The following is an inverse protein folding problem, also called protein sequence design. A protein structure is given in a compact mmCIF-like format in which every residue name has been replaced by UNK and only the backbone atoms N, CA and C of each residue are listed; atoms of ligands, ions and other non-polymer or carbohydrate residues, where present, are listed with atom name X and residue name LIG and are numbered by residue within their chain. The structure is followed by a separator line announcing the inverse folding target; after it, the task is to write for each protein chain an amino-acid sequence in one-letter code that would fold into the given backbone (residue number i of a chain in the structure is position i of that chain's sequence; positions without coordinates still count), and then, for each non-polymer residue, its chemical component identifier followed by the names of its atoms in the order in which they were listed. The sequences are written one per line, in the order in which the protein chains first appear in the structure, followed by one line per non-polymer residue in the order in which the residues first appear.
data_IF_643776569756
#
_entry.id   IF_643776569756
#
_cell.length_a   1.000
_cell.length_b   1.000
_cell.length_c   1.000
_cell.angle_alpha   90.00
_cell.angle_beta   90.00
_cell.angle_gamma   90.00
#
_symmetry.space_group_name_H-M   'P 1'
#
loop_
_entity.id
_entity.type
_entity.pdbx_description
1 polymer ?
#
# COMPACT_ATOMS: atom_id res chain seq x y z
N UNK A 1 -2.68 14.19 19.94
CA UNK A 1 -1.33 14.07 18.94
C UNK A 1 -2.51 13.16 17.99
N UNK A 2 -2.39 13.54 16.25
CA UNK A 2 -3.19 13.04 15.29
C UNK A 2 -2.16 11.60 14.96
N UNK A 3 -2.96 10.65 14.98
CA UNK A 3 -2.57 9.33 14.83
C UNK A 3 -1.80 9.46 13.02
N UNK A 4 -0.37 9.20 12.46
CA UNK A 4 -0.73 8.75 11.26
C UNK A 4 -0.98 7.09 10.68
N UNK A 5 -1.24 7.38 9.65
CA UNK A 5 -1.94 6.13 8.90
C UNK A 5 -1.64 5.96 7.67
N UNK A 6 -1.03 4.82 7.60
CA UNK A 6 -0.52 4.03 5.84
C UNK A 6 -1.38 3.21 5.62
N UNK A 7 -1.12 3.20 4.31
CA UNK A 7 -2.17 2.13 3.63
C UNK A 7 -1.36 1.32 2.63
N UNK A 8 -1.83 0.17 2.39
CA UNK A 8 -0.88 -0.72 1.88
C UNK A 8 -0.89 -1.15 1.00
N UNK A 9 -1.40 -0.58 -0.30
CA UNK A 9 -1.94 -0.81 -1.66
C UNK A 9 -1.23 -2.10 -2.70
N UNK A 10 -1.62 -2.60 -3.54
CA UNK A 10 -0.72 -3.68 -3.75
C UNK A 10 -2.11 -4.98 -4.24
N UNK A 11 -1.28 -5.88 -5.85
CA UNK A 11 -2.65 -6.68 -5.82
C UNK A 11 -2.94 -7.86 -4.99
N UNK A 12 -3.90 -8.59 -5.14
CA UNK A 12 -4.51 -9.33 -4.26
C UNK A 12 -4.97 -10.45 -5.25
N UNK A 13 -5.32 -10.51 -6.81
CA UNK A 13 -6.22 -10.82 -7.60
C UNK A 13 -4.73 -11.97 -8.27
N UNK A 14 -5.58 -13.20 -7.94
CA UNK A 14 -4.23 -14.59 -8.41
C UNK A 14 -2.87 -14.71 -8.00
N UNK A 15 -3.22 -13.91 -6.57
CA UNK A 15 -2.00 -14.48 -5.54
C UNK A 15 -2.45 -15.46 -4.34
N UNK A 16 -1.52 -15.97 -3.77
CA UNK A 16 -1.79 -16.97 -3.02
C UNK A 16 -1.95 -16.22 -1.60
N UNK A 17 -2.44 -16.61 -0.56
CA UNK A 17 -2.67 -15.70 0.62
C UNK A 17 -1.68 -15.51 1.27
N UNK A 18 -0.61 -16.05 1.42
CA UNK A 18 1.21 -15.91 1.77
C UNK A 18 1.42 -14.89 0.83
N UNK A 19 1.17 -14.69 -0.49
CA UNK A 19 1.91 -13.74 -1.32
C UNK A 19 1.61 -12.44 -0.98
N UNK A 20 0.05 -12.16 -0.94
CA UNK A 20 -0.32 -11.35 -0.79
C UNK A 20 -0.50 -10.47 0.63
N UNK A 21 -0.28 -11.40 1.50
CA UNK A 21 0.10 -11.18 3.30
C UNK A 21 1.46 -10.53 3.92
N UNK A 22 2.43 -11.48 3.34
CA UNK A 22 3.49 -11.18 4.06
C UNK A 22 4.35 -9.95 4.00
N UNK A 23 4.49 -9.60 2.83
CA UNK A 23 5.27 -8.77 3.09
C UNK A 23 4.54 -7.50 3.44
N UNK A 24 3.23 -7.63 3.41
CA UNK A 24 2.25 -6.53 4.36
C UNK A 24 2.44 -6.37 6.08
N UNK A 25 3.06 -7.53 5.99
CA UNK A 25 2.60 -7.64 8.03
C UNK A 25 4.26 -7.40 7.97
N UNK A 26 5.13 -7.83 7.05
CA UNK A 26 6.63 -7.25 6.90
C UNK A 26 6.84 -5.99 7.35
N UNK A 27 6.35 -5.53 6.38
CA UNK A 27 6.52 -3.90 6.70
C UNK A 27 5.48 -2.98 7.87
N UNK A 28 4.22 -3.27 7.85
CA UNK A 28 3.90 -3.16 8.97
C UNK A 28 4.81 -3.21 10.70
N UNK A 29 5.10 -4.54 10.80
CA UNK A 29 5.81 -4.95 12.11
C UNK A 29 7.24 -4.11 11.54
N UNK A 30 7.88 -3.66 10.57
CA UNK A 30 9.06 -2.97 10.65
C UNK A 30 8.73 -1.17 11.20
N UNK A 31 7.78 -0.46 10.24
CA UNK A 31 7.52 0.60 10.73
C UNK A 31 7.20 0.17 11.77
N UNK A 32 6.58 -0.27 12.58
CA UNK A 32 5.94 0.01 14.19
C UNK A 32 6.49 -0.11 14.97
N UNK A 33 8.05 -0.72 14.88
CA UNK A 33 9.06 -0.87 15.22
C UNK A 33 9.89 0.07 15.72
N UNK A 34 9.76 1.23 14.33
CA UNK A 34 10.60 2.22 14.24
C UNK A 34 10.07 3.58 14.36
N UNK A 35 8.69 3.61 14.56
CA UNK A 35 8.24 4.62 14.74
C UNK A 35 8.14 5.97 15.97
N UNK A 36 8.61 6.69 15.75
CA UNK A 36 8.47 7.21 16.64
C UNK A 36 6.85 8.27 16.66
N UNK A 37 6.13 7.76 16.04
CA UNK A 37 4.66 8.09 15.63
C UNK A 37 3.88 7.38 16.55
N UNK A 38 2.50 8.25 16.78
CA UNK A 38 1.29 6.80 17.00
C UNK A 38 1.20 6.45 15.54
N UNK A 39 1.21 5.03 15.22
CA UNK A 39 1.03 4.79 13.95
C UNK A 39 0.37 3.67 13.85
N UNK A 40 -0.63 3.85 12.72
CA UNK A 40 -1.60 2.78 12.27
C UNK A 40 -1.24 2.41 10.33
N UNK A 41 -1.03 1.12 10.79
CA UNK A 41 -0.67 0.44 8.82
C UNK A 41 -1.88 -0.31 8.56
N UNK A 42 -2.71 0.23 7.81
CA UNK A 42 -3.68 -0.51 7.11
C UNK A 42 -3.08 -1.84 6.06
N UNK A 43 -3.94 -2.79 6.65
CA UNK A 43 -3.63 -3.84 5.46
C UNK A 43 -5.18 -4.34 4.62
N UNK A 44 -5.97 -4.10 3.41
CA UNK A 44 -6.90 -4.53 3.13
C UNK A 44 -7.32 -6.01 3.41
N UNK A 45 -5.95 -6.50 3.12
CA UNK A 45 -6.14 -8.02 3.41
C UNK A 45 -6.87 -8.84 4.60
N UNK A 46 -6.65 -8.14 5.74
CA UNK A 46 -7.33 -8.08 7.35
C UNK A 46 -8.89 -7.83 7.51
N UNK A 47 -9.56 -7.29 6.56
CA UNK A 47 -11.16 -7.11 6.18
C UNK A 47 -11.56 -7.85 5.48
N UNK A 48 -11.66 -7.55 4.01
CA UNK A 48 -12.27 -8.38 2.88
C UNK A 48 -11.20 -8.83 1.93
N UNK A 49 -11.12 -10.53 1.59
CA UNK A 49 -9.84 -11.02 1.26
C UNK A 49 -10.93 -12.44 0.32
N UNK A 50 -10.22 -13.02 -0.70
CA UNK A 50 -10.72 -14.04 -1.13
C UNK A 50 -10.92 -14.89 -0.68
N UNK A 51 -10.40 -15.33 0.85
CA UNK A 51 -10.27 -16.41 1.65
C UNK A 51 -11.63 -16.58 2.08
N UNK A 52 -11.96 -15.46 2.41
CA UNK A 52 -13.02 -15.35 3.51
C UNK A 52 -14.22 -14.59 3.10
N UNK A 53 -14.70 -14.38 1.96
CA UNK A 53 -15.40 -13.53 1.16
C UNK A 53 -16.78 -13.24 2.13
N UNK A 54 -17.11 -11.87 2.94
CA UNK A 54 -18.20 -11.59 3.95
C UNK A 54 -18.71 -10.68 3.58
N UNK A 55 -18.59 -9.90 2.61
CA UNK A 55 -18.86 -8.73 1.51
C UNK A 55 -20.59 -9.50 1.20
N UNK A 56 -21.51 -8.30 0.72
CA UNK A 56 -22.75 -7.98 -0.27
C UNK A 56 -22.57 -8.41 -1.44
N UNK A 57 -21.38 -7.25 -1.86
CA UNK A 57 -21.02 -7.06 -3.16
C UNK A 57 -19.56 -6.44 -3.27
N UNK A 58 -19.52 -6.49 -4.62
CA UNK A 58 -17.94 -6.08 -4.90
C UNK A 58 -17.75 -4.03 -4.68
N UNK A 59 -18.87 -3.41 -4.64
CA UNK A 59 -19.49 -2.22 -4.32
C UNK A 59 -18.90 -1.99 -2.75
N UNK A 60 -19.54 -2.69 -1.89
CA UNK A 60 -18.90 -2.38 -0.70
C UNK A 60 -17.33 -2.68 -0.07
N UNK A 61 -16.81 -4.09 -0.84
CA UNK A 61 -15.03 -3.85 -0.75
C UNK A 61 -14.33 -2.48 -1.34
N UNK A 62 -14.98 -2.02 -2.35
CA UNK A 62 -14.19 -0.74 -3.11
C UNK A 62 -14.48 0.32 -2.28
N UNK A 63 -15.90 0.44 -2.11
CA UNK A 63 -15.60 1.48 -0.84
C UNK A 63 -15.24 2.05 0.46
N UNK A 64 -14.99 0.57 0.94
CA UNK A 64 -14.66 0.61 2.27
C UNK A 64 -12.87 0.67 2.25
N UNK A 65 -12.58 -0.06 1.57
CA UNK A 65 -11.01 0.20 1.00
C UNK A 65 -10.44 1.34 0.32
N UNK A 66 -11.06 2.30 -0.56
CA UNK A 66 -11.28 3.52 -0.89
C UNK A 66 -11.62 4.48 0.16
N UNK A 67 -12.64 4.30 1.28
CA UNK A 67 -12.66 5.36 2.31
C UNK A 67 -11.32 5.03 3.24
N UNK A 68 -10.62 4.12 3.64
CA UNK A 68 -9.70 3.99 4.22
C UNK A 68 -8.22 4.46 3.54
N UNK A 69 -7.99 4.40 2.08
CA UNK A 69 -7.06 4.77 1.64
C UNK A 69 -7.21 6.51 1.65
N UNK A 70 -8.22 6.84 1.72
CA UNK A 70 -8.69 8.65 1.57
C UNK A 70 -8.16 8.98 2.73
N UNK A 71 -8.56 8.46 3.93
CA UNK A 71 -8.29 8.43 5.19
C UNK A 71 -6.74 8.13 6.00
N UNK A 72 -5.57 7.76 5.04
CA UNK A 72 -4.59 7.61 5.29
C UNK A 72 -4.05 9.04 4.83
N UNK A 73 -2.73 8.94 5.78
CA UNK A 73 -1.47 10.18 5.57
C UNK A 73 -0.34 9.47 4.39
N UNK A 74 -0.36 8.43 4.15
CA UNK A 74 0.62 8.02 2.98
C UNK A 74 0.14 7.05 2.54
N UNK A 75 0.27 6.64 1.37
CA UNK A 75 0.24 5.06 0.91
C UNK A 75 1.89 4.20 0.01
N UNK A 76 1.60 3.02 1.22
CA UNK A 76 2.79 2.09 0.54
C UNK A 76 2.09 1.34 -0.62
N UNK A 77 2.83 0.74 -1.97
CA UNK A 77 2.14 0.43 -3.22
C UNK A 77 3.72 -0.69 -3.36
N UNK A 78 2.85 -1.99 -3.53
CA UNK A 78 4.07 -3.28 -4.19
C UNK A 78 3.80 -3.25 -5.77
N UNK A 79 4.44 -2.84 -6.16
CA UNK A 79 4.68 -3.03 -7.44
C UNK A 79 5.05 -4.81 -8.30
N UNK A 80 5.74 -5.23 -7.21
CA UNK A 80 6.02 -6.66 -7.78
C UNK A 80 4.98 -7.60 -8.68
N UNK A 81 3.80 -7.25 -7.94
CA UNK A 81 2.69 -7.37 -9.34
C UNK A 81 2.35 -6.28 -10.48
N UNK A 82 2.47 -6.04 -11.34
CA UNK A 82 2.11 -4.79 -11.75
C UNK A 82 1.13 -4.67 -12.58
N UNK A 83 0.43 -5.76 -12.68
CA UNK A 83 -1.06 -6.22 -13.64
C UNK A 83 -2.20 -5.72 -12.63
N UNK A 84 -2.40 -5.04 -11.39
CA UNK A 84 -3.12 -5.09 -10.72
C UNK A 84 -4.50 -3.49 -10.99
N UNK A 85 -5.24 -4.38 -11.10
CA UNK A 85 -6.26 -2.81 -11.45
C UNK A 85 -6.92 -2.09 -10.65
N UNK A 86 -7.07 -3.04 -9.55
CA UNK A 86 -7.32 -2.40 -8.51
C UNK A 86 -6.33 -1.58 -7.51
N UNK A 87 -5.15 -2.23 -7.71
CA UNK A 87 -3.98 -1.18 -7.05
C UNK A 87 -4.04 -0.09 -8.39
N UNK A 88 -3.97 -0.10 -9.41
CA UNK A 88 -3.94 0.99 -10.34
C UNK A 88 -5.64 2.15 -10.08
N UNK A 89 -6.16 1.67 -9.73
CA UNK A 89 -7.83 2.49 -9.02
C UNK A 89 -6.93 3.15 -7.68
N UNK A 90 -6.60 2.32 -6.83
CA UNK A 90 -6.15 3.02 -5.49
C UNK A 90 -5.08 4.03 -5.54
N UNK A 91 -4.20 4.24 -6.44
CA UNK A 91 -2.98 4.81 -7.07
C UNK A 91 -3.89 6.32 -7.59
N UNK A 92 -4.70 5.86 -8.58
CA UNK A 92 -4.90 7.53 -8.70
C UNK A 92 -6.09 7.84 -7.71
N UNK A 93 -7.09 7.53 -7.17
CA UNK A 93 -7.80 7.85 -6.04
C UNK A 93 -7.08 8.68 -4.87
N UNK A 94 -5.66 8.11 -4.67
CA UNK A 94 -4.38 8.62 -3.79
C UNK A 94 -3.89 9.85 -4.28
N UNK A 95 -3.92 9.97 -5.53
CA UNK A 95 -3.48 10.80 -6.07
C UNK A 95 -4.12 12.18 -6.58
N UNK A 96 -5.88 11.70 -6.91
CA UNK A 96 -6.45 12.93 -6.78
C UNK A 96 -6.96 13.61 -5.12
N UNK A 97 -6.77 12.67 -4.04
CA UNK A 97 -6.79 13.08 -2.98
C UNK A 97 -5.07 13.75 -2.30
N UNK A 98 -4.43 14.04 -3.46
CA UNK A 98 -3.18 14.75 -2.55
C UNK A 98 -2.36 14.08 -1.10
N UNK A 99 -2.62 12.27 -1.80
CA UNK A 99 -2.03 11.58 -1.00
C UNK A 99 -0.68 11.02 -1.21
N UNK A 100 0.22 11.18 -0.46
CA UNK A 100 1.74 10.89 -0.61
C UNK A 100 1.92 9.28 -1.16
N UNK A 101 2.26 8.88 -2.13
CA UNK A 101 2.76 7.47 -2.38
C UNK A 101 3.89 6.79 -2.99
N UNK A 102 4.61 5.95 -2.17
CA UNK A 102 5.65 5.67 -2.05
C UNK A 102 5.65 3.89 -2.72
N UNK A 103 6.23 3.82 -4.13
CA UNK A 103 6.12 2.54 -4.55
C UNK A 103 7.50 1.64 -4.09
N UNK A 104 7.07 0.22 -4.01
CA UNK A 104 8.02 -0.64 -3.87
C UNK A 104 8.38 -1.73 -4.45
N UNK A 105 8.98 -1.60 -5.59
CA UNK A 105 9.31 -2.42 -6.87
C UNK A 105 10.98 -3.14 -7.27
N UNK A 106 10.92 -4.40 -7.15
CA UNK A 106 11.95 -4.98 -7.31
C UNK A 106 12.45 -4.93 -9.02
N UNK A 107 13.93 -4.36 -8.76
CA UNK A 107 13.95 -3.79 -10.64
C UNK A 107 13.64 -5.05 -11.13
N UNK A 108 13.41 -5.84 -11.25
CA UNK A 108 13.32 -6.99 -12.63
C UNK A 108 11.54 -6.98 -12.61
N UNK A 109 10.44 -6.30 -12.13
CA UNK A 109 9.81 -5.80 -11.91
C UNK A 109 9.37 -4.25 -13.12
N UNK A 110 10.23 -3.57 -12.40
CA UNK A 110 9.94 -2.31 -13.17
C UNK A 110 10.11 -1.71 -13.87
N UNK A 111 10.43 -2.91 -15.20
CA UNK A 111 10.17 -2.08 -16.92
C UNK A 111 8.69 -2.45 -17.08
N UNK A 112 7.87 -3.14 -16.60
CA UNK A 112 6.67 -3.98 -16.58
C UNK A 112 5.72 -3.28 -16.03
N UNK A 113 5.94 -2.30 -14.68
CA UNK A 113 4.94 -1.63 -14.52
C UNK A 113 4.77 -0.28 -15.24
N UNK A 114 3.38 -0.34 -15.42
CA UNK A 114 3.03 1.03 -16.38
C UNK A 114 3.37 2.21 -16.17
N UNK A 115 3.68 3.46 -17.64
CA UNK A 115 4.18 4.13 -17.11
C UNK A 115 3.41 5.45 -16.11
N UNK A 116 2.09 5.59 -15.99
CA UNK A 116 0.93 6.53 -14.79
C UNK A 116 1.47 5.73 -14.04
N UNK A 117 1.34 4.44 -13.45
CA UNK A 117 1.33 3.92 -12.47
C UNK A 117 2.77 4.57 -11.80
N UNK A 118 3.86 4.53 -12.37
CA UNK A 118 4.89 5.12 -12.20
C UNK A 118 4.86 6.60 -11.39
N UNK A 119 4.40 7.12 -12.58
CA UNK A 119 4.16 8.77 -12.36
C UNK A 119 2.74 8.91 -11.25
N UNK A 120 1.83 8.35 -10.85
CA UNK A 120 1.37 8.15 -9.53
C UNK A 120 2.38 8.76 -8.32
N UNK A 121 3.32 8.06 -8.50
CA UNK A 121 4.29 7.62 -6.97
C UNK A 121 5.28 8.91 -6.61
N UNK A 122 5.34 9.58 -5.64
CA UNK A 122 5.96 10.59 -5.18
C UNK A 122 7.64 10.05 -5.18
N UNK A 123 7.97 8.62 -4.94
CA UNK A 123 9.31 7.85 -4.84
C UNK A 123 8.81 6.42 -5.23
N UNK A 124 10.05 5.68 -5.77
CA UNK A 124 9.88 4.05 -5.97
C UNK A 124 10.94 3.79 -5.56
N UNK A 125 11.40 2.87 -4.76
CA UNK A 125 12.64 1.97 -3.72
C UNK A 125 12.55 1.06 -4.45
N UNK A 126 13.79 0.46 -5.07
CA UNK A 126 13.89 -1.55 -4.89
C UNK A 126 14.04 -2.15 -4.56
N UNK A 127 14.44 -2.19 -3.13
CA UNK A 127 14.26 -2.88 -1.61
C UNK A 127 13.17 -2.48 -0.59
N UNK A 128 12.81 -3.61 -0.02
CA UNK A 128 11.68 -3.32 1.20
C UNK A 128 12.33 -2.61 2.32
N UNK A 129 14.20 -2.59 2.34
CA UNK A 129 15.32 -1.92 3.28
C UNK A 129 15.22 -0.22 3.16
N UNK A 130 15.38 0.29 2.00
CA UNK A 130 15.28 1.54 1.64
C UNK A 130 14.17 2.32 1.79
N UNK A 131 12.87 1.21 1.55
CA UNK A 131 11.27 1.71 1.68
C UNK A 131 11.82 2.05 3.02
N UNK A 132 11.06 0.94 4.28
CA UNK A 132 11.40 1.41 5.57
C UNK A 132 12.37 2.50 5.75
N UNK A 133 13.45 2.32 5.55
CA UNK A 133 14.55 3.78 5.95
C UNK A 133 14.24 4.56 5.05
N UNK A 134 13.70 4.96 3.99
CA UNK A 134 12.50 6.24 3.41
C UNK A 134 11.33 6.70 4.28
N UNK A 135 10.58 5.67 4.37
CA UNK A 135 9.68 5.95 5.09
C UNK A 135 9.55 6.49 6.98
N UNK A 136 10.53 5.92 7.49
CA UNK A 136 11.21 6.30 8.72
C UNK A 136 11.06 7.79 8.92
N UNK A 137 12.79 7.27 7.80
CA UNK A 137 13.34 8.95 7.95
C UNK A 137 12.57 10.56 7.62
N UNK A 138 11.85 10.35 7.24
CA UNK A 138 10.64 11.44 5.66
C UNK A 138 9.28 11.49 6.65
N UNK A 139 8.84 10.26 7.20
CA UNK A 139 7.32 10.83 7.28
C UNK A 139 7.03 10.38 9.05
N UNK A 140 8.06 9.44 9.41
CA UNK A 140 7.47 9.04 11.06
C UNK A 140 8.29 9.53 12.15
N UNK A 141 9.61 10.10 11.56
CA UNK A 141 10.38 11.10 12.43
C UNK A 141 9.72 12.59 13.15
N UNK A 142 9.98 12.96 14.31
CA UNK A 142 8.77 13.97 14.74
C UNK A 142 9.33 15.27 13.72
#
# INVERSE_FOLDING_TARGET
MNNFTIYLAGAMTGLTFKAMTDWRIKIKQELLKISAKSLTVINPVDYYNFTYPQHDSEKEVMEYDLWRLKNSNLVIVNFNKPDSIGTAMELMCAKENNIPIIGLCENKYYTDVHPWLKECCNKVLFTMKDLINYVSEFYLME
#
